data_IF_585970853617
#
_entry.id   IF_585970853617
#
_cell.length_a   1.000
_cell.length_b   1.000
_cell.length_c   1.000
_cell.angle_alpha   90.00
_cell.angle_beta   90.00
_cell.angle_gamma   90.00
#
_symmetry.space_group_name_H-M   'P 1'
#
loop_
_entity.id
_entity.type
_entity.pdbx_description
1 polymer ?
#
# COMPACT_ATOMS: atom_id res chain seq x y z
N UNK A 1 -43.98 -51.39 9.72
CA UNK A 1 -44.70 -52.76 9.36
C UNK A 1 -43.28 -54.01 9.08
N UNK A 2 -43.07 -54.26 9.92
CA UNK A 2 -41.38 -55.40 10.03
C UNK A 2 -40.10 -54.71 9.94
N UNK A 3 -39.43 -55.03 11.07
CA UNK A 3 -38.95 -56.13 11.70
C UNK A 3 -38.73 -57.42 11.46
N UNK A 4 -37.40 -57.91 11.72
CA UNK A 4 -36.83 -59.11 12.58
C UNK A 4 -36.44 -59.91 11.00
N UNK A 5 -35.66 -60.84 11.60
CA UNK A 5 -34.71 -61.23 12.49
C UNK A 5 -32.76 -61.93 11.74
N UNK A 6 -31.88 -61.66 12.23
CA UNK A 6 -31.12 -62.39 12.77
C UNK A 6 -30.87 -64.08 12.75
N UNK A 7 -29.26 -64.12 12.58
CA UNK A 7 -28.59 -65.47 13.39
C UNK A 7 -27.17 -64.98 13.77
N UNK A 8 -26.44 -64.85 14.75
CA UNK A 8 -26.29 -65.98 15.78
C UNK A 8 -25.10 -66.94 15.45
N UNK A 9 -24.15 -67.38 15.88
CA UNK A 9 -23.80 -66.93 17.36
C UNK A 9 -21.96 -67.32 17.60
N UNK A 10 -21.13 -67.36 18.69
CA UNK A 10 -20.80 -68.12 19.48
C UNK A 10 -19.30 -67.71 20.34
N UNK A 11 -19.28 -66.86 21.50
CA UNK A 11 -19.12 -67.22 23.02
C UNK A 11 -18.37 -68.29 23.41
N UNK A 12 -17.41 -67.70 23.94
CA UNK A 12 -16.47 -67.95 25.61
C UNK A 12 -16.18 -67.32 25.95
N UNK A 13 -16.31 -66.69 27.65
CA UNK A 13 -15.46 -65.88 28.66
C UNK A 13 -14.88 -66.98 29.67
N UNK A 14 -14.43 -66.29 30.32
CA UNK A 14 -14.25 -66.72 31.65
C UNK A 14 -12.99 -65.24 32.93
N UNK A 15 -13.82 -65.19 33.91
CA UNK A 15 -14.17 -65.23 35.04
C UNK A 15 -12.73 -64.97 35.83
N UNK A 16 -12.83 -64.31 37.57
CA UNK A 16 -13.64 -63.61 37.93
C UNK A 16 -12.63 -63.42 39.27
N UNK A 17 -12.71 -62.40 40.39
CA UNK A 17 -12.44 -62.56 41.60
C UNK A 17 -11.82 -61.17 42.36
N UNK A 18 -13.03 -60.82 43.49
CA UNK A 18 -12.58 -59.81 44.35
C UNK A 18 -13.07 -60.38 45.71
N UNK A 19 -12.07 -60.21 46.44
CA UNK A 19 -12.62 -59.23 47.90
C UNK A 19 -10.97 -59.39 49.36
N UNK A 20 -10.88 -58.11 49.65
CA UNK A 20 -11.09 -57.16 50.84
C UNK A 20 -9.91 -57.69 51.57
N UNK A 21 -9.25 -57.47 52.79
CA UNK A 21 -9.49 -56.47 53.43
C UNK A 21 -8.25 -55.61 54.78
N UNK A 22 -8.31 -54.30 54.74
CA UNK A 22 -7.95 -53.45 56.04
C UNK A 22 -6.29 -53.78 56.71
N UNK A 23 -5.91 -52.72 57.37
CA UNK A 23 -5.77 -51.75 57.38
C UNK A 23 -4.55 -50.97 57.87
N UNK A 24 -4.55 -49.45 58.22
CA UNK A 24 -3.97 -48.72 59.25
C UNK A 24 -3.17 -47.45 59.07
N UNK A 25 -3.52 -46.09 59.42
CA UNK A 25 -3.41 -44.91 60.10
C UNK A 25 -1.92 -44.55 60.46
N UNK A 26 -1.34 -43.90 59.56
CA UNK A 26 -0.62 -43.05 60.16
C UNK A 26 -0.34 -41.29 59.63
N UNK A 27 0.03 -40.05 60.82
CA UNK A 27 -0.07 -38.75 60.02
C UNK A 27 1.39 -38.39 59.85
N UNK A 28 1.71 -37.75 59.19
CA UNK A 28 2.83 -36.15 59.04
C UNK A 28 2.05 -35.02 58.08
N UNK A 29 3.01 -34.45 59.22
CA UNK A 29 2.84 -32.73 58.95
C UNK A 29 3.32 -32.58 57.74
N UNK A 30 2.81 -31.10 57.62
CA UNK A 30 3.54 -30.63 56.41
C UNK A 30 4.19 -29.56 57.02
N UNK A 31 5.77 -29.82 56.98
CA UNK A 31 6.38 -28.24 57.70
C UNK A 31 6.85 -27.97 56.16
N UNK A 32 6.44 -26.15 56.21
CA UNK A 32 6.88 -25.55 54.92
C UNK A 32 8.29 -25.51 54.88
N UNK A 33 8.40 -25.19 53.32
CA UNK A 33 10.01 -25.33 53.19
C UNK A 33 10.06 -24.17 52.22
N UNK A 34 10.18 -22.80 52.74
CA UNK A 34 10.08 -21.35 51.84
C UNK A 34 11.63 -21.78 51.27
N UNK A 35 11.37 -22.32 49.92
CA UNK A 35 12.68 -21.82 49.18
C UNK A 35 12.58 -20.64 48.22
N UNK A 36 13.63 -19.87 49.06
CA UNK A 36 14.30 -18.18 48.63
C UNK A 36 14.80 -19.31 47.27
N UNK A 37 14.07 -18.54 45.91
CA UNK A 37 14.51 -18.31 44.38
C UNK A 37 15.51 -17.31 44.54
N UNK A 38 16.81 -17.20 44.92
CA UNK A 38 17.61 -16.20 44.84
C UNK A 38 17.54 -16.08 42.98
N UNK A 39 17.34 -15.19 42.54
CA UNK A 39 17.21 -14.06 41.25
C UNK A 39 18.58 -14.73 40.57
N UNK A 40 19.07 -15.07 39.37
CA UNK A 40 19.49 -15.13 39.01
C UNK A 40 19.35 -13.82 37.51
N UNK A 41 20.71 -12.98 37.74
CA UNK A 41 20.55 -12.17 36.42
C UNK A 41 20.34 -12.60 35.14
N UNK A 42 19.13 -12.53 34.69
CA UNK A 42 18.98 -12.60 33.45
C UNK A 42 19.34 -11.48 32.84
N UNK A 43 20.68 -11.80 31.86
CA UNK A 43 20.99 -10.98 30.60
C UNK A 43 19.72 -10.75 30.22
N UNK A 44 19.99 -9.50 29.69
CA UNK A 44 18.53 -9.25 28.12
C UNK A 44 18.90 -10.32 26.90
N UNK A 45 17.79 -11.22 27.29
CA UNK A 45 17.83 -11.76 25.85
C UNK A 45 16.97 -10.71 25.01
N UNK A 46 17.65 -10.87 24.10
CA UNK A 46 17.08 -9.77 22.77
C UNK A 46 15.28 -10.72 22.60
N UNK A 47 14.29 -10.12 22.53
CA UNK A 47 13.21 -10.79 22.18
C UNK A 47 13.73 -11.63 20.43
N UNK A 48 13.22 -12.64 20.59
CA UNK A 48 13.01 -13.28 19.19
C UNK A 48 12.93 -12.11 17.97
N UNK A 49 13.70 -11.70 17.15
CA UNK A 49 13.65 -10.69 15.91
C UNK A 49 12.30 -11.17 15.44
N UNK A 50 11.10 -10.15 15.51
CA UNK A 50 10.13 -9.95 14.85
C UNK A 50 10.45 -10.51 13.35
N UNK A 51 9.48 -11.16 12.63
CA UNK A 51 9.54 -11.11 10.93
C UNK A 51 10.38 -10.13 10.47
N UNK A 52 11.06 -10.20 9.44
CA UNK A 52 11.76 -9.14 8.38
C UNK A 52 10.43 -8.86 7.36
N UNK A 53 9.65 -7.27 8.07
CA UNK A 53 8.70 -7.02 6.96
C UNK A 53 8.90 -6.55 5.83
N UNK A 54 10.44 -6.24 5.71
CA UNK A 54 10.78 -4.80 4.73
C UNK A 54 11.02 -5.37 3.45
N UNK A 55 10.30 -4.44 2.70
CA UNK A 55 9.79 -4.86 1.22
C UNK A 55 10.69 -5.16 0.32
N UNK A 56 10.30 -6.48 -0.59
CA UNK A 56 11.01 -6.46 -1.91
C UNK A 56 10.33 -5.53 -2.97
N UNK A 57 11.31 -4.95 -4.04
CA UNK A 57 11.25 -4.15 -4.68
C UNK A 57 11.73 -4.37 -6.14
N UNK A 58 11.03 -4.54 -6.94
CA UNK A 58 11.61 -5.45 -8.20
C UNK A 58 12.11 -4.30 -9.22
N UNK A 59 13.58 -3.44 -9.85
CA UNK A 59 13.76 -2.73 -10.64
C UNK A 59 14.01 -2.90 -11.84
N UNK A 60 13.34 -2.71 -13.18
CA UNK A 60 13.39 -3.36 -14.41
C UNK A 60 14.02 -2.02 -15.22
N UNK A 61 15.33 -2.16 -15.57
CA UNK A 61 16.05 -1.23 -16.50
C UNK A 61 15.72 -1.28 -17.88
N UNK A 62 14.70 -0.78 -18.82
CA UNK A 62 14.58 -1.27 -20.57
C UNK A 62 15.76 -1.22 -21.12
N UNK A 63 16.25 0.23 -20.77
CA UNK A 63 17.70 0.30 -21.94
C UNK A 63 18.70 -0.67 -21.40
N UNK A 64 19.06 -1.14 -20.31
CA UNK A 64 20.58 -1.63 -19.96
C UNK A 64 19.94 -3.13 -19.98
N UNK A 65 18.78 -3.30 -20.02
CA UNK A 65 18.29 -4.81 -20.62
C UNK A 65 18.65 -5.55 -18.93
N UNK A 66 18.65 -5.23 -17.38
CA UNK A 66 18.55 -5.62 -16.41
C UNK A 66 17.54 -5.18 -15.43
N UNK A 67 17.43 -6.44 -14.80
CA UNK A 67 16.55 -6.40 -13.40
C UNK A 67 17.34 -6.34 -12.28
N UNK A 68 17.09 -5.81 -11.42
CA UNK A 68 17.70 -5.45 -10.02
C UNK A 68 16.17 -5.49 -8.41
N UNK A 69 16.56 -6.50 -7.77
CA UNK A 69 15.44 -6.56 -6.73
C UNK A 69 16.15 -6.24 -5.19
N UNK A 70 15.90 -5.88 -4.96
CA UNK A 70 15.67 -4.55 -3.30
C UNK A 70 14.83 -5.51 -2.10
N UNK A 71 15.61 -5.11 -1.01
CA UNK A 71 14.98 -5.20 0.07
C UNK A 71 15.10 -3.83 0.60
N UNK A 72 14.50 -3.07 1.00
CA UNK A 72 14.40 -2.25 1.19
C UNK A 72 14.98 -1.58 0.48
N UNK A 73 16.35 -0.35 0.99
CA UNK A 73 17.16 -0.06 0.01
C UNK A 73 18.82 -0.94 -0.40
N UNK A 74 18.52 -2.18 -0.07
CA UNK A 74 19.82 -2.91 0.13
C UNK A 74 19.38 -3.67 -1.47
N UNK A 75 20.99 -3.62 -2.50
CA UNK A 75 20.72 -4.47 -3.47
C UNK A 75 20.54 -5.96 -3.25
N UNK A 76 19.73 -6.96 -3.36
CA UNK A 76 20.34 -8.29 -3.29
C UNK A 76 20.66 -8.98 -4.18
N UNK A 77 20.19 -8.90 -5.60
CA UNK A 77 20.54 -9.16 -6.67
C UNK A 77 20.17 -8.77 -8.08
N UNK A 78 21.04 -9.21 -9.26
CA UNK A 78 20.77 -8.22 -10.58
C UNK A 78 20.85 -9.59 -11.15
N UNK A 79 20.18 -9.70 -12.46
CA UNK A 79 19.97 -10.19 -13.57
C UNK A 79 19.46 -9.48 -15.13
N UNK A 80 20.42 -10.04 -15.88
CA UNK A 80 20.54 -9.81 -17.15
C UNK A 80 18.56 -9.66 -17.78
N UNK A 81 17.93 -9.28 -18.47
CA UNK A 81 16.75 -9.51 -19.40
C UNK A 81 16.65 -9.42 -20.23
N UNK A 82 15.54 -9.68 -21.36
CA UNK A 82 15.48 -9.55 -22.96
C UNK A 82 13.64 -9.37 -22.59
N UNK A 83 13.74 -7.55 -22.64
CA UNK A 83 12.40 -7.16 -22.93
C UNK A 83 11.98 -7.28 -24.34
N UNK A 84 10.13 -6.48 -24.80
CA UNK A 84 9.79 -6.50 -25.76
C UNK A 84 10.59 -6.00 -26.96
N UNK A 85 10.35 -5.99 -28.15
CA UNK A 85 11.42 -5.85 -29.70
C UNK A 85 10.25 -4.67 -29.93
N UNK A 86 11.12 -3.95 -30.62
CA UNK A 86 10.16 -3.10 -31.86
C UNK A 86 8.68 -3.19 -31.92
N UNK A 87 8.05 -2.30 -31.99
CA UNK A 87 6.16 -2.31 -32.01
C UNK A 87 5.73 -3.92 -31.07
N UNK A 88 6.35 -4.44 -30.56
CA UNK A 88 5.60 -5.06 -28.97
C UNK A 88 6.93 -4.61 -28.06
N UNK A 89 6.82 -3.49 -27.40
CA UNK A 89 7.98 -3.11 -26.45
C UNK A 89 7.05 -3.05 -25.08
N UNK A 90 8.12 -3.81 -24.17
CA UNK A 90 7.56 -3.65 -22.84
C UNK A 90 6.68 -2.27 -22.21
N UNK A 91 5.35 -2.15 -21.45
CA UNK A 91 5.11 -1.04 -21.36
C UNK A 91 5.58 -0.63 -19.88
N UNK A 92 6.16 1.14 -19.96
CA UNK A 92 7.19 1.43 -18.79
C UNK A 92 5.91 1.58 -18.02
N UNK A 93 6.51 1.42 -16.72
CA UNK A 93 5.42 2.23 -15.25
C UNK A 93 5.21 1.72 -14.15
N UNK A 94 4.98 1.76 -13.14
CA UNK A 94 4.62 0.91 -11.90
C UNK A 94 3.44 -0.17 -11.89
N UNK A 95 4.04 -0.99 -11.83
CA UNK A 95 3.15 -2.63 -11.79
C UNK A 95 3.39 -3.30 -10.35
N UNK A 96 2.27 -4.38 -10.28
CA UNK A 96 2.12 -5.27 -9.16
C UNK A 96 1.99 -6.58 -9.98
N UNK A 97 2.84 -7.69 -8.83
CA UNK A 97 2.34 -9.13 -9.12
C UNK A 97 0.96 -9.39 -9.35
N UNK A 98 0.21 -9.97 -10.49
CA UNK A 98 -1.19 -10.03 -10.32
C UNK A 98 -1.48 -11.54 -10.23
N UNK A 99 -0.52 -12.49 -10.56
CA UNK A 99 -0.82 -13.74 -10.91
C UNK A 99 0.41 -14.54 -10.71
N UNK A 100 0.96 -15.89 -9.76
CA UNK A 100 2.20 -16.43 -10.56
C UNK A 100 1.36 -18.12 -10.99
N UNK A 101 2.22 -17.87 -11.36
CA UNK A 101 1.94 -19.52 -11.94
C UNK A 101 3.28 -20.07 -12.33
N UNK A 102 4.21 -21.32 -11.67
CA UNK A 102 5.27 -22.04 -12.26
C UNK A 102 5.08 -23.05 -13.57
N UNK A 103 3.95 -23.29 -13.69
CA UNK A 103 4.25 -23.80 -15.55
C UNK A 103 2.74 -23.43 -15.44
N UNK A 104 2.66 -21.99 -17.10
CA UNK A 104 2.14 -21.20 -17.75
C UNK A 104 2.72 -21.60 -19.16
N UNK A 105 1.31 -20.94 -20.15
CA UNK A 105 1.74 -21.18 -21.67
C UNK A 105 0.98 -19.96 -21.45
N UNK A 106 1.32 -19.05 -23.26
CA UNK A 106 0.61 -18.08 -23.35
C UNK A 106 -0.93 -18.09 -24.24
N UNK A 107 -1.66 -17.89 -24.04
CA UNK A 107 -2.66 -17.72 -24.91
C UNK A 107 -2.67 -16.75 -26.34
N UNK A 108 -1.89 -15.73 -26.01
CA UNK A 108 -1.47 -15.10 -27.04
C UNK A 108 -0.43 -15.69 -28.14
N UNK A 109 0.35 -16.39 -27.78
CA UNK A 109 1.39 -16.74 -28.71
C UNK A 109 1.61 -18.32 -28.71
N UNK A 110 0.91 -18.94 -29.28
CA UNK A 110 0.96 -20.91 -29.85
C UNK A 110 0.85 -21.07 -28.51
N UNK A 111 0.30 -21.53 -27.51
CA UNK A 111 0.92 -22.00 -26.28
C UNK A 111 2.28 -21.72 -25.82
N UNK A 112 2.83 -21.07 -26.01
CA UNK A 112 4.58 -20.87 -25.79
C UNK A 112 4.50 -20.99 -24.28
N UNK A 113 5.70 -21.46 -24.00
CA UNK A 113 6.17 -21.67 -22.56
C UNK A 113 6.27 -20.93 -21.84
N UNK A 114 5.94 -20.38 -20.49
CA UNK A 114 6.33 -19.47 -19.87
C UNK A 114 6.69 -20.02 -18.73
N UNK A 115 7.46 -20.68 -18.25
CA UNK A 115 8.00 -20.97 -16.87
C UNK A 115 8.50 -20.06 -15.77
N UNK A 116 7.36 -20.13 -14.26
CA UNK A 116 7.94 -19.29 -13.42
C UNK A 116 6.99 -17.59 -13.64
N UNK A 117 6.26 -17.85 -14.49
CA UNK A 117 5.09 -16.89 -15.07
C UNK A 117 4.70 -16.02 -13.48
N UNK A 118 5.12 -14.78 -13.74
CA UNK A 118 4.47 -13.63 -13.07
C UNK A 118 4.26 -12.70 -13.56
N UNK A 119 2.34 -12.50 -13.77
CA UNK A 119 1.99 -11.46 -14.33
C UNK A 119 2.30 -10.17 -13.94
N UNK A 120 1.90 -8.74 -14.75
CA UNK A 120 2.39 -7.74 -14.30
C UNK A 120 0.72 -7.10 -14.89
N UNK A 121 0.02 -7.33 -16.25
CA UNK A 121 -0.53 -6.64 -16.68
C UNK A 121 -1.86 -7.78 -17.27
N UNK A 122 -3.49 -7.58 -17.14
CA UNK A 122 -3.91 -8.55 -17.94
C UNK A 122 -4.24 -8.89 -19.19
N UNK A 123 -3.31 -7.36 -19.98
CA UNK A 123 -3.51 -7.75 -21.44
C UNK A 123 -2.19 -8.74 -21.73
N UNK A 124 -1.41 -9.58 -20.71
CA UNK A 124 -0.56 -10.28 -21.19
C UNK A 124 0.94 -10.15 -20.77
N UNK A 125 1.39 -8.69 -20.52
CA UNK A 125 2.71 -8.66 -19.64
C UNK A 125 3.11 -9.58 -19.05
N UNK A 126 4.29 -10.10 -18.71
CA UNK A 126 4.96 -10.81 -17.49
C UNK A 126 6.21 -11.33 -17.37
N UNK A 127 6.82 -11.51 -15.69
CA UNK A 127 8.36 -11.79 -16.23
C UNK A 127 8.09 -13.15 -15.99
N UNK A 128 8.91 -14.22 -17.10
CA UNK A 128 9.15 -15.28 -16.86
C UNK A 128 10.43 -15.82 -17.39
N UNK A 129 11.13 -17.33 -17.13
CA UNK A 129 11.66 -17.88 -17.83
C UNK A 129 12.04 -17.37 -19.28
N UNK A 130 12.91 -17.49 -20.15
CA UNK A 130 13.01 -17.20 -21.08
C UNK A 130 14.21 -17.33 -22.18
N UNK A 131 14.99 -17.57 -23.16
CA UNK A 131 16.12 -16.89 -24.24
C UNK A 131 16.59 -15.53 -23.96
N UNK A 132 17.78 -15.09 -23.35
CA UNK A 132 17.90 -14.10 -23.80
C UNK A 132 19.13 -14.11 -24.71
N UNK A 133 19.26 -13.33 -25.94
CA UNK A 133 19.53 -12.91 -26.44
C UNK A 133 20.74 -11.80 -26.95
N UNK A 134 20.40 -10.70 -25.72
CA UNK A 134 21.10 -10.12 -24.95
C UNK A 134 20.57 -8.46 -25.29
N UNK A 135 19.53 -8.30 -26.46
CA UNK A 135 19.01 -7.09 -26.85
C UNK A 135 17.19 -7.45 -26.66
N UNK A 136 16.64 -6.24 -27.13
CA UNK A 136 14.98 -6.89 -26.96
C UNK A 136 14.50 -7.80 -27.49
N UNK A 137 13.99 -8.46 -27.35
CA UNK A 137 13.44 -9.70 -28.51
C UNK A 137 11.91 -10.65 -28.48
N UNK A 138 11.37 -10.27 -27.10
CA UNK A 138 10.38 -11.01 -26.79
C UNK A 138 9.14 -10.01 -27.22
N UNK A 139 7.48 -10.41 -26.94
CA UNK A 139 6.25 -9.85 -27.31
C UNK A 139 6.14 -8.80 -26.69
N UNK A 140 6.85 -8.32 -25.78
CA UNK A 140 6.20 -7.24 -24.62
C UNK A 140 6.71 -7.93 -23.12
N UNK A 141 6.67 -9.49 -22.57
CA UNK A 141 7.08 -9.64 -21.52
C UNK A 141 8.45 -9.89 -21.25
N UNK A 142 8.76 -9.70 -19.99
CA UNK A 142 10.42 -9.73 -19.57
C UNK A 142 11.02 -10.98 -19.22
N UNK A 143 11.97 -11.82 -20.36
CA UNK A 143 12.32 -12.47 -19.82
C UNK A 143 13.40 -12.69 -19.14
N UNK A 144 13.70 -13.98 -18.59
CA UNK A 144 14.74 -14.14 -16.70
C UNK A 144 15.80 -15.69 -17.38
N UNK A 145 16.82 -15.42 -17.06
CA UNK A 145 17.68 -16.87 -16.77
C UNK A 145 16.91 -17.56 -16.22
N UNK A 146 16.92 -18.53 -16.11
CA UNK A 146 16.36 -19.83 -15.77
C UNK A 146 16.11 -20.04 -14.02
N UNK A 147 17.96 -19.96 -13.76
CA UNK A 147 17.68 -19.91 -12.00
C UNK A 147 17.67 -18.53 -11.47
N UNK A 148 17.64 -17.27 -12.17
CA UNK A 148 17.25 -16.62 -11.55
C UNK A 148 15.49 -16.14 -11.47
N UNK A 149 14.93 -17.11 -12.64
CA UNK A 149 13.15 -16.45 -12.78
C UNK A 149 12.73 -17.90 -11.32
N UNK A 150 13.92 -18.76 -11.49
CA UNK A 150 13.08 -19.60 -10.33
C UNK A 150 13.39 -19.47 -8.96
N UNK A 151 14.27 -18.33 -8.44
CA UNK A 151 14.56 -17.92 -7.16
C UNK A 151 13.99 -16.85 -7.13
N UNK A 152 13.51 -15.65 -8.27
CA UNK A 152 12.80 -14.58 -8.01
C UNK A 152 11.25 -15.08 -7.91
N UNK A 153 11.02 -16.18 -8.13
CA UNK A 153 9.39 -16.98 -7.95
C UNK A 153 9.22 -17.00 -6.82
N UNK A 154 10.70 -17.61 -6.04
CA UNK A 154 10.48 -18.10 -4.94
C UNK A 154 10.66 -17.14 -3.28
N UNK A 155 11.04 -15.74 -3.94
CA UNK A 155 11.01 -14.69 -2.80
C UNK A 155 9.82 -13.69 -3.14
N UNK A 156 9.13 -13.77 -4.37
CA UNK A 156 8.43 -12.81 -4.04
C UNK A 156 6.54 -12.95 -3.79
N UNK A 157 5.99 -12.53 -3.83
CA UNK A 157 4.41 -12.78 -3.37
C UNK A 157 3.79 -11.85 -4.70
N UNK A 158 2.31 -12.21 -4.11
CA UNK A 158 1.38 -11.34 -5.26
C UNK A 158 1.20 -10.13 -4.33
N UNK A 159 1.07 -9.19 -5.39
CA UNK A 159 1.21 -7.39 -4.89
C UNK A 159 2.72 -7.16 -4.94
N UNK A 160 3.30 -7.88 -4.83
CA UNK A 160 5.04 -7.27 -4.89
C UNK A 160 5.41 -6.09 -6.05
N UNK A 161 6.24 -5.02 -5.71
CA UNK A 161 5.57 -4.29 -6.28
C UNK A 161 7.07 -4.49 -7.70
N UNK A 162 6.52 -3.82 -8.90
CA UNK A 162 7.32 -4.16 -10.23
C UNK A 162 7.68 -3.04 -10.64
N UNK A 163 8.81 -1.86 -10.69
CA UNK A 163 8.65 -0.81 -11.49
C UNK A 163 9.38 -1.20 -12.80
N UNK A 164 8.89 -0.65 -14.22
CA UNK A 164 9.60 -0.76 -15.25
C UNK A 164 9.84 0.57 -15.92
N UNK A 165 11.17 0.47 -15.57
CA UNK A 165 11.85 2.08 -16.21
C UNK A 165 13.04 2.02 -17.22
N UNK A 166 12.46 3.28 -17.91
CA UNK A 166 13.43 3.56 -19.46
C UNK A 166 15.02 3.42 -19.01
N UNK A 167 15.69 3.60 -17.91
CA UNK A 167 16.57 4.12 -17.32
C UNK A 167 16.82 3.15 -15.94
N UNK A 168 18.02 3.43 -15.74
CA UNK A 168 18.69 2.45 -14.07
C UNK A 168 17.94 3.61 -13.10
N UNK A 169 17.29 3.03 -12.19
CA UNK A 169 16.77 3.52 -11.21
C UNK A 169 17.12 2.72 -9.98
N UNK A 170 16.87 3.67 -8.62
CA UNK A 170 17.50 2.72 -7.32
C UNK A 170 17.04 3.35 -6.40
N UNK A 171 16.57 2.46 -5.50
CA UNK A 171 15.45 3.46 -4.25
C UNK A 171 16.87 4.09 -3.11
N UNK A 172 16.37 5.61 -2.97
CA UNK A 172 16.60 6.12 -2.07
C UNK A 172 15.89 6.20 -0.73
N UNK A 173 16.80 6.51 0.61
CA UNK A 173 16.11 6.55 2.03
C UNK A 173 15.12 8.30 1.60
N UNK A 174 14.29 8.22 2.39
CA UNK A 174 13.54 9.32 2.39
C UNK A 174 12.40 9.40 3.33
N UNK A 175 12.53 10.95 4.19
CA UNK A 175 12.02 11.20 5.26
C UNK A 175 10.89 12.56 5.12
N UNK A 176 9.71 12.68 5.13
CA UNK A 176 8.68 13.69 4.82
C UNK A 176 7.57 13.74 4.96
N UNK A 177 7.40 14.86 5.89
CA UNK A 177 5.85 15.38 6.31
C UNK A 177 4.79 14.71 6.12
N UNK A 178 4.84 15.19 4.63
CA UNK A 178 3.28 14.49 3.68
C UNK A 178 3.89 13.14 3.54
N UNK A 179 4.09 12.01 3.71
CA UNK A 179 4.46 10.78 3.89
C UNK A 179 3.40 10.50 5.48
N UNK A 180 2.20 9.25 5.66
CA UNK A 180 1.74 8.87 6.42
C UNK A 180 3.12 7.96 7.54
N UNK A 181 2.41 8.28 8.87
CA UNK A 181 3.04 7.91 10.01
C UNK A 181 2.35 7.24 10.57
N UNK A 182 2.41 5.90 10.72
CA UNK A 182 1.86 4.89 11.64
C UNK A 182 0.81 5.86 12.89
N UNK A 183 0.13 5.75 13.11
CA UNK A 183 -0.49 5.99 14.29
C UNK A 183 -1.48 5.00 15.30
N UNK A 184 -1.26 5.45 16.28
CA UNK A 184 -1.64 4.54 17.61
C UNK A 184 -2.75 5.73 18.19
N UNK A 185 -3.98 5.21 18.05
CA UNK A 185 -4.89 6.02 18.90
C UNK A 185 -4.84 6.04 20.62
N UNK A 186 -4.63 7.18 21.19
CA UNK A 186 -4.21 7.13 22.29
C UNK A 186 -5.83 6.93 23.17
N UNK A 187 -6.27 5.75 23.51
CA UNK A 187 -7.29 5.59 24.25
C UNK A 187 -7.41 6.52 25.83
N UNK A 188 -7.29 7.95 26.05
CA UNK A 188 -7.49 8.35 27.07
C UNK A 188 -8.81 7.79 27.79
N UNK A 189 -8.91 6.52 28.67
CA UNK A 189 -10.08 6.40 29.83
C UNK A 189 -10.14 7.79 30.58
N UNK A 190 -10.89 8.05 30.74
CA UNK A 190 -11.23 9.19 31.78
C UNK A 190 -11.14 8.54 33.03
N UNK A 191 -10.08 8.55 33.50
CA UNK A 191 -10.20 7.85 34.79
C UNK A 191 -10.18 8.79 35.93
N UNK A 192 -11.81 8.30 35.89
CA UNK A 192 -12.52 9.27 37.44
C UNK A 192 -10.82 9.30 39.01
N UNK A 193 -10.24 10.10 38.84
CA UNK A 193 -9.38 10.30 39.94
C UNK A 193 -10.52 10.36 41.11
N UNK A 194 -9.73 9.08 42.33
CA UNK A 194 -9.98 8.91 43.58
C UNK A 194 -10.25 10.44 43.83
N UNK A 195 -9.95 11.72 44.32
CA UNK A 195 -10.45 12.94 44.12
C UNK A 195 -11.07 13.54 43.30
N UNK A 196 -11.93 12.98 42.18
CA UNK A 196 -12.95 13.17 41.73
C UNK A 196 -14.57 12.44 42.40
N UNK A 197 -14.06 11.28 42.24
CA UNK A 197 -15.23 10.53 43.14
C UNK A 197 -15.51 11.25 44.60
N UNK A 198 -14.13 11.07 45.36
CA UNK A 198 -14.41 11.98 46.82
C UNK A 198 -15.24 12.93 47.04
N UNK A 199 -15.08 13.93 45.94
CA UNK A 199 -15.77 15.20 45.90
C UNK A 199 -17.07 15.77 45.81
N UNK A 200 -17.43 14.31 44.74
CA UNK A 200 -18.86 14.13 44.18
C UNK A 200 -19.51 13.74 45.11
N UNK A 201 -20.95 14.28 45.49
CA UNK A 201 -22.24 14.33 46.65
C UNK A 201 -22.56 12.87 46.04
N UNK A 202 -22.91 12.76 44.76
CA UNK A 202 -23.78 12.05 44.18
C UNK A 202 -22.88 10.17 44.19
N UNK A 203 -21.55 10.35 44.00
CA UNK A 203 -20.74 9.21 43.70
C UNK A 203 -20.84 8.34 45.05
N UNK A 204 -20.52 9.15 46.54
CA UNK A 204 -20.04 9.11 48.06
C UNK A 204 -20.92 7.67 48.22
N UNK A 205 -20.45 6.59 48.49
CA UNK A 205 -20.84 5.46 48.81
C UNK A 205 -21.55 4.51 48.14
N UNK A 206 -21.39 4.64 46.65
CA UNK A 206 -21.91 3.84 45.76
C UNK A 206 -20.90 2.88 44.89
N UNK A 207 -19.65 3.09 45.29
CA UNK A 207 -18.38 2.43 44.60
C UNK A 207 -17.95 2.02 45.45
N UNK A 208 -17.41 0.91 45.44
CA UNK A 208 -16.03 0.11 46.83
C UNK A 208 -14.75 0.39 46.09
N UNK A 209 -14.25 1.28 46.89
CA UNK A 209 -12.83 1.79 46.53
C UNK A 209 -11.70 0.86 46.10
N UNK A 210 -12.19 -0.02 46.65
CA UNK A 210 -11.02 -1.33 47.23
C UNK A 210 -10.86 -2.26 45.87
N UNK A 211 -11.57 -1.91 45.16
CA UNK A 211 -11.57 -2.95 43.69
C UNK A 211 -11.36 -2.46 42.28
N UNK A 212 -10.90 -0.88 42.88
CA UNK A 212 -10.09 -0.29 41.77
C UNK A 212 -8.94 -0.90 41.30
N UNK A 213 -8.66 -1.59 39.88
CA UNK A 213 -8.40 -2.47 39.36
C UNK A 213 -6.29 -1.08 38.90
N UNK A 214 -5.88 -1.14 39.14
CA UNK A 214 -4.32 -0.50 37.97
C UNK A 214 -4.73 0.24 37.19
N UNK A 215 -4.37 1.60 36.97
CA UNK A 215 -5.15 1.96 35.52
C UNK A 215 -4.35 1.02 34.05
N UNK A 216 -5.23 0.40 34.06
CA UNK A 216 -4.81 -0.59 32.87
C UNK A 216 -4.49 0.31 31.70
N UNK A 217 -3.06 0.56 31.49
CA UNK A 217 -2.60 1.24 30.45
C UNK A 217 -3.32 0.98 28.97
N UNK A 218 -3.63 2.17 28.50
CA UNK A 218 -4.90 1.68 27.19
C UNK A 218 -4.02 0.31 26.32
N UNK A 219 -4.70 -0.11 26.46
CA UNK A 219 -4.77 -1.23 25.84
C UNK A 219 -4.51 -1.41 23.80
N UNK A 220 -3.12 -1.34 24.13
CA UNK A 220 -3.02 -0.88 22.01
C UNK A 220 -3.54 -1.78 21.61
N UNK A 221 -4.41 -1.80 21.09
CA UNK A 221 -5.18 -2.92 19.93
C UNK A 221 -4.09 -3.93 19.41
N UNK A 222 -3.45 -4.50 20.48
CA UNK A 222 -2.40 -5.24 19.95
C UNK A 222 -3.03 -6.78 18.26
N UNK A 223 -2.47 -5.67 17.21
CA UNK A 223 -2.66 -6.92 15.81
C UNK A 223 -1.50 -7.41 16.47
N UNK A 224 -1.27 -8.74 16.47
CA UNK A 224 -0.39 -9.57 16.41
C UNK A 224 0.76 -9.98 15.23
N UNK A 225 -0.29 -9.40 14.06
CA UNK A 225 0.28 -9.44 12.89
C UNK A 225 0.04 -8.09 12.22
N UNK A 226 0.59 -7.70 11.12
CA UNK A 226 0.26 -6.45 10.19
C UNK A 226 -0.32 -7.04 9.18
N UNK A 227 -1.71 -6.54 8.69
CA UNK A 227 -2.74 -7.26 7.38
C UNK A 227 -2.29 -6.80 6.21
N UNK A 228 -2.46 -7.04 5.25
CA UNK A 228 -1.82 -6.53 3.77
C UNK A 228 -1.59 -5.31 3.51
N UNK A 229 -0.09 -4.71 2.75
CA UNK A 229 0.02 -3.48 2.53
C UNK A 229 -0.62 -2.67 1.84
N UNK A 230 -1.44 -1.16 2.06
CA UNK A 230 -1.96 -0.06 1.83
C UNK A 230 -1.11 -0.33 0.14
N UNK A 231 -1.99 0.14 -0.53
CA UNK A 231 -1.36 0.65 -1.93
C UNK A 231 -2.77 1.93 -2.19
N UNK A 232 -1.29 3.11 -1.87
CA UNK A 232 -2.09 4.54 -2.50
C UNK A 232 -1.75 5.22 -3.71
N UNK A 233 -2.26 5.69 -4.01
CA UNK A 233 -1.94 6.92 -4.89
C UNK A 233 -3.15 8.25 -5.30
N UNK A 234 -1.98 9.18 -4.97
CA UNK A 234 -2.49 10.72 -5.08
C UNK A 234 -2.06 11.14 -6.68
N UNK A 235 -3.18 11.79 -7.14
CA UNK A 235 -3.38 12.07 -8.56
C UNK A 235 -3.93 13.59 -8.46
N UNK A 236 -3.55 14.74 -9.67
CA UNK A 236 -4.18 15.51 -9.71
C UNK A 236 -6.34 15.49 -9.70
N UNK A 237 -7.22 16.54 -9.87
CA UNK A 237 -8.29 15.73 -9.80
C UNK A 237 -8.36 16.43 -11.24
N UNK A 238 -9.50 15.32 -11.42
CA UNK A 238 -9.85 15.23 -12.90
C UNK A 238 -8.67 14.76 -14.09
N UNK A 239 -7.97 14.27 -13.03
CA UNK A 239 -7.22 13.25 -13.87
C UNK A 239 -5.66 14.34 -14.95
N UNK A 240 -5.87 15.32 -14.57
CA UNK A 240 -4.64 16.12 -14.98
C UNK A 240 -5.69 17.10 -15.98
N UNK A 241 -6.45 16.36 -16.73
CA UNK A 241 -7.37 17.28 -18.25
C UNK A 241 -7.82 18.93 -17.27
N UNK A 242 -7.37 19.78 -16.94
CA UNK A 242 -7.49 21.18 -16.57
C UNK A 242 -8.35 21.70 -17.15
N UNK A 243 -7.47 21.74 -18.78
CA UNK A 243 -8.46 22.48 -19.78
C UNK A 243 -9.17 21.93 -20.46
N UNK A 244 -9.60 20.85 -20.19
CA UNK A 244 -11.01 20.57 -20.33
C UNK A 244 -12.18 21.57 -19.26
N UNK A 245 -12.16 20.92 -17.99
CA UNK A 245 -12.82 21.95 -16.86
C UNK A 245 -12.43 23.22 -17.61
N UNK A 246 -11.28 23.85 -17.34
CA UNK A 246 -12.05 25.46 -17.78
C UNK A 246 -12.50 25.65 -19.25
N UNK A 247 -12.42 24.68 -20.35
CA UNK A 247 -13.40 25.02 -21.19
C UNK A 247 -15.02 24.46 -21.21
N UNK A 248 -14.88 24.21 -20.39
CA UNK A 248 -16.86 23.81 -19.78
C UNK A 248 -17.24 25.19 -19.20
N UNK A 249 -16.83 25.96 -18.25
CA UNK A 249 -16.16 26.96 -17.62
C UNK A 249 -16.01 27.67 -17.95
N UNK A 250 -15.78 28.56 -19.16
CA UNK A 250 -15.64 29.64 -20.06
C UNK A 250 -16.81 29.42 -20.86
N UNK A 251 -17.34 27.83 -21.84
CA UNK A 251 -17.99 28.05 -22.63
C UNK A 251 -19.56 27.91 -21.64
N UNK A 252 -19.91 27.89 -20.63
CA UNK A 252 -21.10 28.16 -19.48
C UNK A 252 -21.51 29.54 -19.18
N UNK A 253 -20.22 30.58 -19.36
CA UNK A 253 -20.11 32.04 -19.10
C UNK A 253 -20.07 32.75 -20.24
N UNK A 254 -20.11 31.98 -21.63
CA UNK A 254 -20.45 32.26 -22.83
C UNK A 254 -19.06 33.16 -23.47
N UNK A 255 -18.07 33.01 -23.25
CA UNK A 255 -16.74 32.88 -23.78
C UNK A 255 -16.08 32.14 -25.17
N UNK A 256 -17.15 31.10 -25.27
CA UNK A 256 -17.25 30.58 -26.46
C UNK A 256 -15.60 29.56 -27.14
N UNK A 257 -15.07 29.38 -26.19
CA UNK A 257 -13.57 28.60 -25.90
C UNK A 257 -13.39 27.56 -27.36
N UNK A 258 -14.64 26.93 -28.21
CA UNK A 258 -14.29 25.97 -29.21
C UNK A 258 -14.83 24.86 -28.18
N UNK A 259 -14.44 23.47 -28.95
CA UNK A 259 -14.92 22.09 -28.83
C UNK A 259 -14.56 21.55 -26.68
N UNK A 260 -15.14 21.49 -26.23
CA UNK A 260 -14.30 20.89 -25.07
C UNK A 260 -13.89 19.51 -25.25
N UNK A 261 -12.70 19.95 -25.64
CA UNK A 261 -11.74 18.43 -26.26
C UNK A 261 -10.81 18.15 -25.30
N UNK A 262 -10.23 19.33 -24.50
CA UNK A 262 -9.26 19.51 -23.26
C UNK A 262 -7.82 19.79 -23.89
N UNK A 263 -7.92 20.22 -25.27
CA UNK A 263 -6.38 20.97 -26.01
C UNK A 263 -6.87 22.65 -25.50
N UNK A 264 -5.35 22.93 -25.47
CA UNK A 264 -5.43 24.58 -25.40
C UNK A 264 -5.10 25.13 -26.66
N UNK A 265 -5.89 25.39 -27.19
CA UNK A 265 -6.49 25.71 -28.75
C UNK A 265 -6.31 27.31 -29.23
N UNK A 266 -6.17 27.54 -30.21
CA UNK A 266 -6.22 29.17 -30.93
C UNK A 266 -7.35 29.73 -29.94
N UNK A 267 -8.49 29.22 -30.20
CA UNK A 267 -10.21 29.63 -29.82
C UNK A 267 -10.47 29.56 -28.11
N UNK A 268 -10.09 28.44 -27.50
CA UNK A 268 -9.56 28.42 -26.19
C UNK A 268 -8.35 29.36 -25.24
N UNK A 269 -7.52 29.68 -26.43
CA UNK A 269 -6.32 30.97 -25.61
C UNK A 269 -6.96 32.37 -25.62
N UNK A 270 -8.07 32.27 -26.71
CA UNK A 270 -8.62 33.74 -26.97
C UNK A 270 -9.59 34.13 -25.89
N UNK A 271 -10.45 32.76 -25.51
CA UNK A 271 -11.49 32.74 -24.48
C UNK A 271 -10.94 32.92 -23.26
N UNK A 272 -9.31 32.62 -22.93
CA UNK A 272 -9.21 32.62 -21.39
C UNK A 272 -8.68 34.19 -21.42
N UNK A 273 -7.94 34.81 -23.00
CA UNK A 273 -7.58 36.46 -22.63
C UNK A 273 -8.74 37.21 -22.31
N UNK A 274 -10.09 36.98 -23.13
CA UNK A 274 -10.98 37.61 -22.71
C UNK A 274 -11.75 37.57 -21.26
N UNK A 275 -11.51 36.71 -20.76
CA UNK A 275 -11.66 36.18 -19.14
C UNK A 275 -10.71 36.64 -18.24
N UNK A 276 -9.47 37.11 -19.10
CA UNK A 276 -8.24 37.67 -17.89
C UNK A 276 -8.69 39.14 -17.78
N UNK A 277 -8.89 40.04 -19.16
CA UNK A 277 -9.15 41.08 -19.31
C UNK A 277 -10.36 41.42 -18.23
N UNK A 278 -11.40 40.99 -18.50
CA UNK A 278 -12.41 40.82 -17.63
C UNK A 278 -12.37 40.65 -15.75
N UNK A 279 -11.36 39.90 -15.54
CA UNK A 279 -10.95 39.26 -13.87
C UNK A 279 -9.72 40.10 -14.08
N UNK A 280 -9.70 40.87 -14.39
CA UNK A 280 -8.26 42.03 -13.79
C UNK A 280 -7.38 40.97 -13.99
N UNK A 281 -6.71 40.35 -14.51
CA UNK A 281 -5.62 38.84 -14.32
C UNK A 281 -4.75 39.87 -15.45
N UNK A 282 -3.52 39.00 -15.02
CA UNK A 282 -2.81 39.10 -16.82
C UNK A 282 -2.93 38.75 -18.14
N UNK A 283 -3.28 39.30 -18.75
CA UNK A 283 -3.99 38.73 -20.28
C UNK A 283 -2.55 37.85 -21.01
N UNK A 284 -2.35 36.49 -20.37
CA UNK A 284 -1.45 35.43 -21.46
C UNK A 284 -2.06 34.91 -22.16
N UNK A 285 -3.87 34.63 -21.80
CA UNK A 285 -4.00 33.12 -22.81
C UNK A 285 -3.63 32.04 -22.49
N UNK A 286 -2.75 32.03 -21.45
CA UNK A 286 -2.16 30.62 -20.37
C UNK A 286 -3.17 30.30 -19.50
N UNK A 287 -3.27 28.83 -18.95
CA UNK A 287 -3.78 28.36 -18.00
C UNK A 287 -2.85 28.77 -16.60
N UNK A 288 -3.19 29.43 -15.51
CA UNK A 288 -2.63 29.39 -14.28
C UNK A 288 -3.65 29.06 -13.56
N UNK A 289 -2.71 29.02 -12.03
CA UNK A 289 -3.51 28.25 -11.10
C UNK A 289 -4.81 29.34 -10.22
N UNK A 290 -4.28 31.21 -10.73
CA UNK A 290 -4.85 31.87 -10.63
C UNK A 290 -6.03 32.29 -11.51
N UNK A 291 -6.18 31.74 -12.45
CA UNK A 291 -6.96 31.63 -13.97
C UNK A 291 -7.95 30.50 -13.43
N UNK A 292 -7.55 29.68 -13.13
CA UNK A 292 -8.56 28.61 -12.69
C UNK A 292 -9.10 28.95 -11.20
N UNK A 293 -8.89 29.44 -10.41
CA UNK A 293 -9.37 29.64 -9.31
C UNK A 293 -10.46 31.15 -9.18
N UNK A 294 -10.14 32.46 -10.49
CA UNK A 294 -11.03 33.35 -10.47
C UNK A 294 -12.36 32.88 -11.20
N UNK A 295 -11.91 31.29 -12.34
CA UNK A 295 -13.46 30.68 -13.23
C UNK A 295 -13.67 29.98 -12.05
N UNK A 296 -13.61 29.67 -11.25
CA UNK A 296 -14.39 28.92 -9.94
C UNK A 296 -15.34 30.01 -9.39
N UNK A 297 -14.75 30.91 -9.19
CA UNK A 297 -15.29 32.09 -7.92
C UNK A 297 -16.32 32.53 -8.83
N UNK A 298 -15.83 33.12 -10.07
CA UNK A 298 -17.11 33.61 -11.44
C UNK A 298 -18.05 32.70 -11.43
N UNK A 299 -17.76 31.47 -11.36
CA UNK A 299 -19.04 30.19 -11.86
C UNK A 299 -19.91 30.43 -10.29
N UNK A 300 -19.74 30.86 -9.33
CA UNK A 300 -20.68 31.03 -8.15
C UNK A 300 -20.18 29.24 -7.41
N UNK A 301 -18.89 29.03 -7.81
CA UNK A 301 -18.58 27.32 -7.68
C UNK A 301 -17.38 27.09 -6.43
N UNK A 302 -17.60 26.59 -5.56
CA UNK A 302 -16.54 26.31 -4.86
C UNK A 302 -15.29 25.53 -5.38
N UNK A 303 -14.37 26.05 -4.97
CA UNK A 303 -13.28 25.49 -5.96
C UNK A 303 -12.65 24.00 -5.31
N UNK A 304 -12.54 22.96 -6.12
CA UNK A 304 -12.40 21.43 -5.67
C UNK A 304 -11.11 21.50 -4.95
N UNK A 305 -10.63 20.37 -4.47
CA UNK A 305 -9.70 19.91 -3.89
C UNK A 305 -8.82 19.85 -5.14
N UNK A 306 -7.02 20.05 -5.57
CA UNK A 306 -6.96 19.94 -6.53
C UNK A 306 -5.59 18.71 -6.63
N UNK A 307 -6.33 17.75 -5.87
CA UNK A 307 -5.95 16.47 -6.00
C UNK A 307 -7.02 15.73 -5.38
N UNK A 308 -6.98 13.84 -5.56
CA UNK A 308 -7.27 13.05 -4.91
C UNK A 308 -6.14 12.25 -4.29
N UNK A 309 -6.40 11.57 -2.80
CA UNK A 309 -5.42 10.21 -2.82
C UNK A 309 -6.88 9.09 -2.48
N UNK A 310 -6.38 8.15 -3.31
CA UNK A 310 -7.48 7.00 -3.62
C UNK A 310 -6.14 5.66 -2.82
N UNK A 311 -6.82 4.81 -1.72
CA UNK A 311 -6.23 3.66 -0.78
C UNK A 311 -6.84 2.39 -1.78
N UNK A 312 -6.18 1.53 -2.02
CA UNK A 312 -6.51 -0.11 -2.19
C UNK A 312 -5.63 -1.06 -1.12
N UNK A 313 -6.23 -1.90 -0.77
CA UNK A 313 -5.69 -2.63 0.06
C UNK A 313 -6.52 -4.49 -0.54
N UNK A 314 -5.57 -5.78 -0.93
CA UNK A 314 -6.28 -6.65 -1.63
C UNK A 314 -6.69 -6.86 -2.49
N UNK A 315 -6.40 -5.54 -3.69
CA UNK A 315 -6.99 -5.14 -4.95
C UNK A 315 -8.55 -4.70 -4.88
N UNK A 316 -8.71 -4.05 -4.14
CA UNK A 316 -10.16 -3.49 -3.67
C UNK A 316 -9.98 -2.39 -2.89
N UNK A 317 -10.60 -1.49 -3.75
CA UNK A 317 -10.55 0.42 -2.85
C UNK A 317 -11.75 0.31 -1.76
N UNK A 318 -10.82 0.62 -0.69
CA UNK A 318 -10.69 1.35 0.76
C UNK A 318 -11.47 2.44 1.21
N UNK A 319 -10.87 3.39 0.46
CA UNK A 319 -10.96 4.57 0.98
C UNK A 319 -10.18 5.30 0.13
N UNK A 320 -11.22 6.91 0.07
CA UNK A 320 -10.78 8.02 -0.85
C UNK A 320 -11.09 9.26 0.34
N UNK A 321 -9.97 10.03 -0.24
CA UNK A 321 -9.94 11.41 0.17
C UNK A 321 -10.04 12.61 -0.71
N UNK A 322 -10.20 13.77 -0.72
CA UNK A 322 -9.69 15.04 -1.07
C UNK A 322 -8.25 15.19 -0.75
N UNK A 323 -7.05 15.68 -1.37
CA UNK A 323 -5.97 16.41 -1.17
C UNK A 323 -5.62 17.58 -1.60
N UNK A 324 -4.96 18.54 -1.18
CA UNK A 324 -3.99 19.62 -2.31
C UNK A 324 -3.06 19.32 -2.16
N UNK A 325 -2.84 19.46 -3.84
CA UNK A 325 -1.58 19.24 -4.50
C UNK A 325 -1.22 20.85 -5.05
N UNK A 326 -0.26 21.31 -4.50
CA UNK A 326 0.33 22.84 -4.94
C UNK A 326 0.96 22.77 -6.36
N UNK A 327 0.35 23.95 -6.99
CA UNK A 327 0.56 24.12 -8.39
C UNK A 327 0.13 22.56 -9.35
N UNK A 328 -0.72 22.65 -9.58
CA UNK A 328 -1.11 20.83 -9.97
C UNK A 328 -1.06 20.91 -10.99
N UNK A 329 -1.05 22.05 -12.24
CA UNK A 329 -0.18 22.41 -13.41
C UNK A 329 1.04 22.25 -13.84
N UNK A 330 1.84 22.45 -12.87
CA UNK A 330 3.31 21.65 -13.06
C UNK A 330 3.25 19.89 -13.10
N UNK A 331 4.73 19.43 -13.91
CA UNK A 331 4.55 18.30 -14.21
C UNK A 331 5.02 17.61 -13.03
N UNK A 332 4.65 16.50 -12.83
CA UNK A 332 4.88 15.55 -11.26
C UNK A 332 5.64 14.63 -12.03
N UNK A 333 4.92 13.65 -12.66
CA UNK A 333 6.00 12.39 -13.39
C UNK A 333 5.29 11.06 -12.47
N UNK A 334 6.13 9.78 -12.17
CA UNK A 334 5.49 9.02 -11.43
C UNK A 334 6.46 8.97 -10.34
N UNK A 335 6.51 8.91 -9.31
CA UNK A 335 7.59 8.02 -7.97
C UNK A 335 6.61 7.20 -7.26
N UNK A 336 7.39 6.45 -6.64
CA UNK A 336 6.66 5.52 -5.84
C UNK A 336 7.36 5.45 -4.24
N UNK A 337 6.72 5.89 -3.38
CA UNK A 337 7.24 6.04 -2.00
C UNK A 337 7.08 4.58 -1.24
N UNK A 338 7.72 3.72 -0.31
CA UNK A 338 7.19 2.71 -0.15
C UNK A 338 7.62 2.75 1.32
N UNK A 339 6.61 2.38 2.40
CA UNK A 339 7.16 2.45 3.88
C UNK A 339 7.88 1.09 4.24
N UNK A 340 9.29 1.55 4.91
CA UNK A 340 9.73 0.02 5.46
C UNK A 340 9.42 -0.56 6.62
N UNK A 341 9.93 -1.65 7.16
CA UNK A 341 9.99 -2.18 8.58
C UNK A 341 9.67 -1.17 9.34
N UNK A 342 8.60 -1.79 10.36
CA UNK A 342 7.89 -1.30 11.63
C UNK A 342 7.69 -1.82 12.55
N UNK A 343 7.06 -1.66 13.76
CA UNK A 343 6.32 -2.73 14.52
C UNK A 343 5.46 -1.84 14.89
N UNK A 344 3.88 -2.68 15.34
CA UNK A 344 3.09 -2.71 15.76
C UNK A 344 3.22 -1.53 17.17
N UNK A 345 2.69 -0.26 17.34
CA UNK A 345 2.87 0.79 18.31
C UNK A 345 4.00 1.62 17.99
N UNK A 346 4.56 1.15 16.43
CA UNK A 346 5.43 2.50 16.43
C UNK A 346 4.93 3.73 16.10
N UNK A 347 5.48 4.68 16.37
CA UNK A 347 4.32 5.87 16.49
C UNK A 347 5.70 6.81 13.93
N UNK A 348 6.74 6.11 13.97
CA UNK A 348 7.21 6.47 12.98
C UNK A 348 8.00 5.32 12.09
N UNK A 349 8.03 5.55 10.94
CA UNK A 349 8.43 4.53 9.77
C UNK A 349 8.76 5.50 8.83
N UNK A 350 10.16 4.82 8.21
CA UNK A 350 11.15 4.91 7.35
C UNK A 350 10.66 4.67 6.12
N UNK A 351 10.30 5.59 5.05
CA UNK A 351 10.36 5.64 3.63
C UNK A 351 11.43 5.18 2.64
N UNK A 352 10.86 4.41 1.50
CA UNK A 352 11.98 4.58 0.50
C UNK A 352 11.56 5.03 -0.65
N UNK A 353 12.21 6.09 -1.87
CA UNK A 353 11.25 6.55 -2.78
C UNK A 353 12.10 5.55 -4.49
N UNK A 354 11.49 5.58 -4.77
CA UNK A 354 11.74 5.45 -6.68
C UNK A 354 10.77 6.00 -7.51
N UNK A 355 11.91 6.64 -8.46
CA UNK A 355 11.00 7.71 -9.43
C UNK A 355 11.20 6.40 -11.19
N UNK A 356 9.74 6.32 -11.05
CA UNK A 356 9.41 5.40 -11.74
C UNK A 356 9.65 6.51 -13.78
N UNK A 357 8.94 7.59 -13.40
CA UNK A 357 9.74 8.95 -14.71
C UNK A 357 9.70 9.85 -13.71
N UNK A 358 11.12 10.45 -14.24
CA UNK A 358 10.76 11.99 -14.04
C UNK A 358 10.56 12.95 -14.57
N UNK A 359 9.69 13.84 -14.49
CA UNK A 359 10.17 15.36 -15.20
C UNK A 359 11.38 16.12 -14.65
N UNK A 360 11.88 17.10 -15.31
CA UNK A 360 13.25 17.65 -15.37
C UNK A 360 12.94 18.67 -14.05
N UNK A 361 13.90 18.53 -13.68
CA UNK A 361 14.28 19.19 -12.02
C UNK A 361 13.26 18.89 -11.12
N UNK A 362 12.80 17.62 -10.74
CA UNK A 362 11.14 17.04 -10.06
C UNK A 362 11.80 16.01 -9.43
N UNK A 363 12.33 16.11 -8.33
CA UNK A 363 12.56 15.12 -7.57
C UNK A 363 11.51 14.67 -6.51
N UNK A 364 11.84 13.29 -5.63
CA UNK A 364 10.72 13.04 -4.94
C UNK A 364 10.23 14.03 -3.77
N UNK A 365 11.03 14.51 -3.02
CA UNK A 365 11.49 15.44 -2.11
C UNK A 365 10.29 16.56 -3.15
N UNK A 366 10.99 17.13 -3.82
CA UNK A 366 10.00 18.57 -4.29
C UNK A 366 8.27 18.21 -4.71
N UNK A 367 7.91 16.52 -5.23
CA UNK A 367 6.81 15.78 -5.64
C UNK A 367 6.51 16.27 -3.53
N UNK A 368 6.72 15.54 -2.98
CA UNK A 368 6.28 15.72 -1.62
C UNK A 368 5.71 16.80 -0.81
N UNK A 369 6.53 18.06 -1.20
CA UNK A 369 6.61 19.51 -1.28
C UNK A 369 5.38 20.00 -1.68
N UNK A 370 4.38 19.31 -2.57
CA UNK A 370 3.19 20.02 -3.55
C UNK A 370 2.03 18.69 -2.60
N UNK A 371 2.30 18.23 -1.89
CA UNK A 371 1.63 17.24 -1.21
C UNK A 371 0.81 17.43 0.24
N UNK A 372 0.10 18.16 0.67
CA UNK A 372 -0.92 18.58 1.73
C UNK A 372 -2.13 17.56 2.11
N UNK A 373 -1.96 17.07 2.99
CA UNK A 373 -3.08 16.02 3.46
C UNK A 373 -3.51 16.95 5.10
N UNK A 374 -4.98 16.79 5.14
CA UNK A 374 -5.21 17.19 6.03
C UNK A 374 -5.24 16.30 7.20
N UNK A 375 -5.02 16.70 8.65
CA UNK A 375 -4.27 16.11 9.61
C UNK A 375 -5.69 14.97 9.78
N UNK A 376 -7.21 14.89 9.65
CA UNK A 376 -7.81 13.43 9.66
C UNK A 376 -7.73 12.42 8.78
N UNK A 377 -6.94 12.98 7.28
CA UNK A 377 -6.26 11.92 6.54
C UNK A 377 -5.58 11.13 7.02
N UNK A 378 -4.54 12.37 7.34
CA UNK A 378 -2.81 11.53 7.99
C UNK A 378 -3.22 10.41 8.99
N UNK A 379 -4.29 10.67 10.14
CA UNK A 379 -4.76 10.07 11.23
C UNK A 379 -5.06 8.70 10.59
N UNK A 380 -6.09 8.37 9.81
CA UNK A 380 -7.03 7.74 9.28
C UNK A 380 -6.22 6.86 8.79
N UNK A 381 -5.12 7.18 7.91
CA UNK A 381 -4.11 6.45 7.04
C UNK A 381 -3.07 5.91 8.03
N UNK A 382 -2.92 6.85 9.21
CA UNK A 382 -1.68 6.24 10.04
C UNK A 382 -2.54 4.80 10.64
N UNK A 383 -3.94 5.16 11.40
CA UNK A 383 -4.24 3.77 11.49
C UNK A 383 -4.38 2.52 10.73
N UNK A 384 -4.76 2.54 9.62
CA UNK A 384 -4.39 1.70 8.48
C UNK A 384 -3.10 1.07 7.96
N UNK A 385 -1.95 1.72 8.10
CA UNK A 385 -0.53 1.75 7.48
C UNK A 385 -0.29 0.39 8.31
N UNK A 386 0.68 0.28 7.21
CA UNK A 386 1.43 -1.34 7.62
C UNK A 386 2.89 -1.42 6.93
N UNK A 387 3.96 -2.35 7.29
CA UNK A 387 5.07 -2.39 6.40
C UNK A 387 4.85 -2.87 4.94
N UNK A 388 5.43 -2.25 4.07
CA UNK A 388 5.51 -2.26 2.67
C UNK A 388 4.22 -1.34 2.23
N UNK A 389 3.50 -0.76 2.79
CA UNK A 389 2.66 0.16 1.94
C UNK A 389 3.13 1.20 1.62
N UNK A 390 2.75 1.55 -0.13
CA UNK A 390 2.96 2.27 -0.70
C UNK A 390 2.24 3.05 -1.07
N UNK A 391 2.71 4.52 -1.26
CA UNK A 391 2.69 5.64 -2.23
C UNK A 391 2.31 6.36 -3.50
N UNK A 392 2.10 5.88 -4.55
CA UNK A 392 2.64 6.82 -5.89
C UNK A 392 1.90 8.12 -5.95
N UNK A 393 2.61 8.93 -6.27
CA UNK A 393 2.49 10.19 -6.65
C UNK A 393 2.80 10.47 -8.36
N UNK A 394 1.80 11.30 -8.98
CA UNK A 394 1.58 10.59 -10.52
C UNK A 394 0.51 12.12 -10.76
N UNK A 395 0.53 11.92 -12.16
CA UNK A 395 -0.32 12.85 -13.30
C UNK A 395 -0.23 11.86 -14.40
N UNK A 396 -0.07 11.23 -14.08
CA UNK A 396 -0.53 9.25 -15.44
C UNK A 396 -1.80 9.41 -14.59
N UNK A 397 -2.69 8.54 -16.05
CA UNK A 397 -3.59 7.93 -15.60
C UNK A 397 -3.56 6.80 -15.38
N UNK A 398 -4.26 6.25 -14.15
CA UNK A 398 -3.94 4.28 -13.89
C UNK A 398 -5.48 4.13 -14.34
N UNK A 399 -6.35 4.76 -15.21
CA UNK A 399 -7.61 4.28 -15.00
C UNK A 399 -7.54 2.76 -15.90
N UNK A 400 -6.70 2.99 -17.09
CA UNK A 400 -6.91 1.62 -18.38
C UNK A 400 -6.23 0.36 -17.63
N UNK A 401 -5.09 1.08 -16.52
CA UNK A 401 -4.03 -0.33 -16.33
C UNK A 401 -4.99 -1.14 -14.43
N UNK A 402 -5.93 -0.36 -13.92
CA UNK A 402 -6.32 -0.60 -12.59
C UNK A 402 -7.96 -1.01 -12.46
N UNK A 403 -7.79 -2.11 -12.15
CA UNK A 403 -9.53 -2.96 -12.36
C UNK A 403 -9.45 -3.75 -11.03
N UNK A 404 -10.86 -4.59 -11.50
CA UNK A 404 -11.29 -5.74 -10.52
C UNK A 404 -9.58 -6.42 -10.25
N UNK A 405 -9.34 -6.89 -9.33
CA UNK A 405 -8.04 -7.71 -9.17
C UNK A 405 -6.62 -7.30 -9.47
N UNK A 406 -6.55 -5.67 -9.54
CA UNK A 406 -4.68 -5.39 -9.71
C UNK A 406 -4.80 -4.17 -8.35
N UNK A 407 -3.80 -4.15 -7.88
CA UNK A 407 -3.24 -2.97 -7.55
C UNK A 407 -3.68 -1.29 -8.32
N UNK A 408 -2.78 -0.53 -7.94
CA UNK A 408 -2.90 0.91 -8.60
C UNK A 408 -1.95 0.50 -10.27
N UNK A 409 -1.94 0.36 -11.18
CA UNK A 409 -1.12 0.14 -11.96
C UNK A 409 -1.16 1.43 -12.75
N UNK A 410 0.34 1.93 -12.57
CA UNK A 410 0.55 3.33 -13.26
C UNK A 410 1.47 3.07 -14.99
N UNK A 411 0.80 3.49 -16.03
CA UNK A 411 1.84 3.02 -17.04
C UNK A 411 2.74 4.51 -17.37
N UNK A 412 3.71 4.63 -17.98
CA UNK A 412 4.36 5.78 -18.34
C UNK A 412 4.93 6.22 -19.25
N UNK A 413 4.61 4.76 -20.46
CA UNK A 413 4.91 4.54 -21.92
C UNK A 413 4.13 3.83 -22.39
#
# INVERSE_FOLDING_TARGET
>A
MGNFEVFGGTAAAARLGRRIVVAGCAAMLFAGISVSVQARDAGTGEAPDAPDHTPLQLLVSLKDQKIKVYRGTELLRTSPISSGKPGHGTPTGVFSILEKRRKHFSNLYNNAPMPFMQRLTWSGVALHQGHLPGYPASHGCIRLPKAFAQDLFGMTERGAHVLVTRDEAAPEPIRHAALPQPFVPGTSVASLSHDTIRNDPALRGSIDTTALEPEVAPAAVERPDFGSPLRMIVTPRDGGDTVRTVQRLLDRMGFAPGPVDGVLGRRTREAIRLFQEGAELPITGNLTAGLVSALYREAGMDQPSTGVLRIRRNFKDIYEAPVELVDPLAPIGTHVFTALSFRPGDTSVDWMAVSAEQADGVTPASVLDRVRLSDKVRREVGVMLTPGSSLIVTDRSFARGTGLGTDFVVMTR
#
